data_IF_873460612362
#
_entry.id   IF_873460612362
#
_cell.length_a   1.000
_cell.length_b   1.000
_cell.length_c   1.000
_cell.angle_alpha   90.00
_cell.angle_beta   90.00
_cell.angle_gamma   90.00
#
_symmetry.space_group_name_H-M   'P 1'
#
loop_
_entity.id
_entity.type
_entity.pdbx_description
1 polymer ?
#
# COMPACT_ATOMS: atom_id res chain seq x y z
N UNK A 1 -7.62 -32.42 -28.59
CA UNK A 1 -7.91 -32.52 -27.57
C UNK A 1 -7.09 -31.66 -26.23
N UNK A 2 -5.99 -32.67 -26.23
CA UNK A 2 -4.63 -31.95 -25.27
C UNK A 2 -4.47 -30.79 -25.26
N UNK A 3 -4.19 -30.30 -26.54
CA UNK A 3 -3.80 -28.73 -27.42
C UNK A 3 -4.94 -27.77 -26.84
N UNK A 4 -6.61 -28.16 -26.72
CA UNK A 4 -7.52 -27.37 -26.48
C UNK A 4 -7.01 -27.08 -24.23
N UNK A 5 -6.99 -28.35 -23.90
CA UNK A 5 -6.63 -28.48 -22.73
C UNK A 5 -5.76 -27.52 -21.96
N UNK A 6 -4.69 -27.27 -22.83
CA UNK A 6 -3.12 -26.86 -22.22
C UNK A 6 -3.68 -25.46 -22.56
N UNK A 7 -4.83 -24.80 -23.81
CA UNK A 7 -4.93 -23.48 -24.15
C UNK A 7 -5.18 -23.08 -22.85
N UNK A 8 -6.75 -23.45 -22.56
CA UNK A 8 -7.45 -23.17 -21.24
C UNK A 8 -6.90 -23.07 -19.68
N UNK A 9 -5.60 -23.82 -19.49
CA UNK A 9 -4.96 -23.76 -18.22
C UNK A 9 -4.48 -22.64 -18.26
N UNK A 10 -3.59 -22.02 -19.72
CA UNK A 10 -3.04 -20.81 -19.79
C UNK A 10 -3.38 -19.51 -19.66
N UNK A 11 -4.68 -19.28 -19.83
CA UNK A 11 -5.76 -18.64 -20.07
C UNK A 11 -5.97 -18.36 -18.03
N UNK A 12 -6.26 -19.65 -17.27
CA UNK A 12 -6.65 -19.10 -16.31
C UNK A 12 -5.45 -18.92 -15.38
N UNK A 13 -4.50 -18.77 -15.70
CA UNK A 13 -3.04 -18.44 -15.11
C UNK A 13 -2.63 -16.51 -15.23
N UNK A 14 -3.40 -16.27 -16.33
CA UNK A 14 -3.42 -14.44 -16.34
C UNK A 14 -4.11 -13.90 -15.79
N UNK A 15 -5.11 -14.42 -14.99
CA UNK A 15 -6.48 -13.70 -13.97
C UNK A 15 -5.68 -14.05 -12.67
N UNK A 16 -4.40 -13.85 -12.25
CA UNK A 16 -4.19 -14.08 -10.84
C UNK A 16 -3.33 -12.76 -10.73
N UNK A 17 -4.22 -12.18 -10.22
CA UNK A 17 -4.97 -10.03 -9.64
C UNK A 17 -3.37 -10.03 -9.50
N UNK A 18 -3.12 -8.86 -9.68
CA UNK A 18 -2.37 -7.56 -8.48
C UNK A 18 -3.27 -6.87 -7.82
N UNK A 19 -2.92 -7.41 -6.53
CA UNK A 19 -3.41 -6.76 -4.99
C UNK A 19 -2.90 -5.75 -4.77
N UNK A 20 -3.23 -4.53 -4.84
CA UNK A 20 -2.67 -3.28 -4.37
C UNK A 20 -2.76 -3.35 -2.49
N UNK A 21 -2.33 -3.19 -1.87
CA UNK A 21 -2.83 -3.17 -0.34
C UNK A 21 -3.19 -1.99 -0.06
N UNK A 22 -4.29 -1.52 -0.01
CA UNK A 22 -4.61 -0.38 0.43
C UNK A 22 -4.73 0.27 1.59
N UNK A 23 -3.79 0.76 2.34
CA UNK A 23 -3.77 0.80 4.06
C UNK A 23 -4.90 1.92 4.19
N UNK A 24 -5.95 1.84 4.69
CA UNK A 24 -6.40 3.43 4.62
C UNK A 24 -5.89 4.49 5.52
N UNK A 25 -5.86 5.13 4.99
CA UNK A 25 -4.95 6.56 5.29
C UNK A 25 -4.85 6.71 7.25
N UNK A 26 -6.11 6.39 7.38
CA UNK A 26 -7.02 6.73 8.97
C UNK A 26 -6.46 5.55 9.76
N UNK A 27 -5.42 4.64 9.89
CA UNK A 27 -5.04 3.48 10.55
C UNK A 27 -3.92 4.15 10.91
N UNK A 28 -3.97 4.46 12.21
CA UNK A 28 -2.84 4.72 13.03
C UNK A 28 -1.61 3.42 13.08
N UNK A 29 -2.54 2.15 13.09
CA UNK A 29 -1.72 0.67 12.54
C UNK A 29 -0.68 0.34 11.22
N UNK A 30 -0.88 1.71 10.26
CA UNK A 30 -0.32 1.65 8.99
C UNK A 30 1.17 1.72 8.95
N UNK A 31 2.37 1.09 8.27
CA UNK A 31 3.28 1.11 8.85
C UNK A 31 4.15 2.80 8.27
N UNK A 32 4.92 3.03 8.48
CA UNK A 32 5.07 5.09 8.61
C UNK A 32 5.40 5.15 6.83
N UNK A 33 6.02 4.52 6.46
CA UNK A 33 6.03 4.36 5.05
C UNK A 33 5.27 4.24 4.01
N UNK A 34 3.99 3.91 4.13
CA UNK A 34 2.49 3.55 3.58
C UNK A 34 1.96 4.87 3.80
N UNK A 35 1.82 5.28 5.25
CA UNK A 35 1.28 6.24 5.31
C UNK A 35 1.54 7.64 4.42
N UNK A 36 3.08 7.95 4.81
CA UNK A 36 4.08 8.71 3.67
C UNK A 36 3.01 8.92 2.34
N UNK A 37 3.69 7.67 1.73
CA UNK A 37 3.28 7.15 0.27
C UNK A 37 1.70 7.78 -0.41
N UNK A 38 0.52 7.27 0.98
CA UNK A 38 -0.89 7.86 1.07
C UNK A 38 -0.90 8.89 1.18
N UNK A 39 -0.47 9.72 1.82
CA UNK A 39 -0.65 11.18 2.34
C UNK A 39 -0.04 12.39 1.85
N UNK A 40 1.30 12.09 0.38
CA UNK A 40 1.95 12.93 -0.21
C UNK A 40 3.05 13.23 0.67
N UNK A 41 2.93 13.35 2.34
CA UNK A 41 4.37 13.70 3.09
C UNK A 41 5.61 13.50 2.30
N UNK A 42 6.67 14.83 2.23
CA UNK A 42 7.64 14.52 2.01
C UNK A 42 8.59 13.80 3.00
N UNK A 43 8.56 13.44 4.49
CA UNK A 43 8.91 12.90 5.12
C UNK A 43 8.23 11.67 6.41
N UNK A 44 8.17 10.57 6.48
CA UNK A 44 7.80 9.74 7.50
C UNK A 44 7.87 9.67 9.07
N UNK A 45 8.86 10.53 9.08
CA UNK A 45 9.23 10.94 10.76
C UNK A 45 7.97 11.27 10.94
N UNK A 46 6.96 12.06 10.79
CA UNK A 46 5.79 12.43 11.60
C UNK A 46 4.42 11.08 12.02
N UNK A 47 5.12 10.03 11.60
CA UNK A 47 4.50 8.94 11.19
C UNK A 47 4.65 7.77 12.40
N UNK A 48 6.14 8.43 12.74
CA UNK A 48 6.88 6.94 13.52
C UNK A 48 6.60 6.69 14.76
N UNK A 49 6.89 5.62 15.16
CA UNK A 49 5.99 5.52 16.84
C UNK A 49 7.43 6.04 17.95
N UNK A 50 6.53 7.35 18.77
CA UNK A 50 7.16 7.79 19.74
C UNK A 50 7.46 9.56 18.72
N UNK A 51 7.14 9.85 17.93
CA UNK A 51 8.02 10.54 17.61
C UNK A 51 6.71 12.04 17.65
N UNK A 52 6.72 12.73 18.59
CA UNK A 52 6.26 13.75 19.14
C UNK A 52 5.71 15.03 17.97
N UNK A 53 4.82 15.38 17.14
CA UNK A 53 4.60 16.00 16.19
C UNK A 53 4.85 17.64 16.90
N UNK A 54 5.98 18.07 17.14
CA UNK A 54 6.49 19.74 16.78
C UNK A 54 5.77 20.43 16.11
N UNK A 55 4.19 20.36 16.65
CA UNK A 55 3.19 21.78 15.75
C UNK A 55 4.00 23.46 16.44
N UNK A 56 4.71 23.74 15.26
CA UNK A 56 5.42 25.32 14.91
C UNK A 56 4.60 26.56 14.90
N UNK A 57 3.45 26.46 16.08
CA UNK A 57 2.17 27.30 15.68
C UNK A 57 3.03 28.65 15.73
N UNK A 58 3.04 29.37 14.79
CA UNK A 58 4.05 30.64 14.50
C UNK A 58 2.44 31.39 14.82
N UNK A 59 2.52 31.98 15.57
CA UNK A 59 1.56 33.67 16.03
C UNK A 59 1.92 34.63 15.05
#
# INVERSE_FOLDING_TARGET
MKTYLSLLMALLFLSTSCRTIIVPANNAKAPPGQVKKVTGAKSAKAYAPGQQKKNNRNN
#
